data_IF_280407308989
#
_entry.id   IF_280407308989
#
_cell.length_a   1.000
_cell.length_b   1.000
_cell.length_c   1.000
_cell.angle_alpha   90.00
_cell.angle_beta   90.00
_cell.angle_gamma   90.00
#
_symmetry.space_group_name_H-M   'P 1'
#
loop_
_entity.id
_entity.type
_entity.pdbx_description
1 polymer ?
#
# COMPACT_ATOMS: atom_id res chain seq x y z
N UNK A 1 -13.34 24.29 2.74
CA UNK A 1 -11.88 23.99 2.89
C UNK A 1 -10.84 25.10 3.05
N UNK A 2 -9.98 24.96 3.59
CA UNK A 2 -8.49 25.64 3.89
C UNK A 2 -7.45 25.21 3.14
N UNK A 3 -6.81 25.81 2.06
CA UNK A 3 -5.26 24.81 1.44
C UNK A 3 -4.02 25.66 1.51
N UNK A 4 -3.55 25.33 2.10
CA UNK A 4 -1.61 25.21 2.60
C UNK A 4 -1.07 25.16 1.32
N UNK A 5 -1.35 24.26 0.25
CA UNK A 5 -0.81 24.03 -0.64
C UNK A 5 -1.90 23.65 -2.24
N UNK A 6 -1.65 24.40 -3.06
CA UNK A 6 -2.27 24.44 -3.85
C UNK A 6 -2.01 23.13 -4.98
N UNK A 7 -0.67 22.85 -4.69
CA UNK A 7 -0.70 21.54 -5.73
C UNK A 7 -1.29 20.21 -5.18
N UNK A 8 -2.13 20.66 -4.25
CA UNK A 8 -2.90 19.02 -3.60
C UNK A 8 -4.44 19.16 -4.00
N UNK A 9 -4.61 19.95 -4.87
CA UNK A 9 -6.00 19.67 -5.38
C UNK A 9 -5.40 19.68 -7.36
N UNK A 10 -5.83 18.55 -7.57
CA UNK A 10 -5.54 17.56 -9.21
C UNK A 10 -6.82 18.26 -10.20
N UNK A 11 -7.95 18.57 -9.64
CA UNK A 11 -8.57 18.65 -10.69
C UNK A 11 -9.05 20.40 -10.72
N UNK A 12 -9.48 20.99 -11.79
CA UNK A 12 -9.77 22.03 -12.31
C UNK A 12 -11.17 22.46 -12.12
N UNK A 13 -12.32 21.52 -13.08
CA UNK A 13 -13.65 21.13 -13.46
C UNK A 13 -14.39 19.92 -12.33
N UNK A 14 -15.25 19.88 -11.52
CA UNK A 14 -15.59 21.29 -10.92
C UNK A 14 -14.21 21.83 -10.12
N UNK A 15 -14.52 23.19 -9.75
CA UNK A 15 -13.94 23.97 -8.91
C UNK A 15 -13.87 23.49 -7.90
N UNK A 16 -13.14 23.87 -6.95
CA UNK A 16 -12.76 23.71 -5.00
C UNK A 16 -13.85 23.97 -4.63
N UNK A 17 -14.30 25.25 -5.01
CA UNK A 17 -15.30 26.26 -4.13
C UNK A 17 -17.00 25.96 -4.36
N UNK A 18 -17.22 24.26 -5.28
CA UNK A 18 -17.93 23.66 -5.22
C UNK A 18 -18.26 23.26 -4.12
N UNK A 19 -17.41 22.56 -3.28
CA UNK A 19 -17.51 22.00 -2.04
C UNK A 19 -18.04 22.69 -0.66
N UNK A 20 -18.17 24.18 -0.14
CA UNK A 20 -18.55 24.77 0.08
C UNK A 20 -19.84 24.92 0.90
N UNK A 21 -20.01 24.58 1.95
CA UNK A 21 -21.65 24.20 2.70
C UNK A 21 -22.35 22.64 2.16
N UNK A 22 -21.37 21.79 1.35
CA UNK A 22 -21.67 20.84 0.99
C UNK A 22 -21.85 19.80 2.47
N UNK A 23 -22.94 19.15 2.51
CA UNK A 23 -22.90 18.24 2.88
C UNK A 23 -22.17 16.59 3.22
N UNK A 24 -21.32 16.00 3.49
CA UNK A 24 -20.90 14.70 3.12
C UNK A 24 -22.03 14.12 3.69
N UNK A 25 -22.48 13.00 2.92
CA UNK A 25 -23.70 12.03 2.80
C UNK A 25 -23.23 10.46 3.15
N UNK A 26 -21.77 10.12 2.57
CA UNK A 26 -21.03 9.12 2.44
C UNK A 26 -19.69 8.98 1.94
N UNK A 27 -18.94 7.81 3.01
CA UNK A 27 -17.81 7.44 2.69
C UNK A 27 -17.35 6.38 1.68
N UNK A 28 -17.04 6.18 0.58
CA UNK A 28 -16.40 4.55 0.13
C UNK A 28 -15.13 4.96 -0.19
N UNK A 29 -14.27 3.48 -0.26
CA UNK A 29 -13.18 3.10 -1.25
C UNK A 29 -13.13 2.66 -2.28
N UNK A 30 -12.49 3.95 -3.42
CA UNK A 30 -11.46 3.55 -4.72
C UNK A 30 -10.03 3.18 -4.59
N UNK A 31 -10.03 1.73 -4.61
CA UNK A 31 -8.78 1.28 -4.61
C UNK A 31 -8.14 1.37 -3.01
N UNK A 32 -7.17 2.66 -3.18
CA UNK A 32 -6.59 3.19 -2.25
C UNK A 32 -7.01 4.65 -2.15
N UNK A 33 -8.21 4.84 -2.54
CA UNK A 33 -8.30 6.50 -2.26
C UNK A 33 -9.56 6.07 -1.66
N UNK A 34 -9.73 7.15 -1.51
CA UNK A 34 -11.29 7.62 0.00
C UNK A 34 -11.89 8.45 -0.56
N UNK A 35 -13.12 8.32 -0.84
CA UNK A 35 -14.40 8.87 -1.73
C UNK A 35 -15.51 9.55 -0.64
N UNK A 36 -15.19 10.82 -0.36
CA UNK A 36 -16.34 11.64 0.32
C UNK A 36 -17.77 12.02 -1.16
N UNK A 37 -18.80 11.49 -0.62
CA UNK A 37 -19.72 11.40 -1.44
C UNK A 37 -20.46 12.94 -0.56
N UNK A 38 -20.99 13.69 -1.74
CA UNK A 38 -21.69 15.05 -1.26
C UNK A 38 -22.73 15.32 -1.64
N UNK A 39 -23.50 16.17 -1.19
CA UNK A 39 -25.20 16.44 -2.13
C UNK A 39 -24.53 17.09 -3.74
N UNK A 40 -25.39 17.15 -4.57
CA UNK A 40 -25.90 17.80 -5.68
C UNK A 40 -24.48 16.92 -6.05
N UNK A 41 -24.81 15.18 -6.16
CA UNK A 41 -23.57 14.35 -6.68
C UNK A 41 -22.09 14.83 -7.04
N UNK A 42 -21.84 15.69 -6.41
CA UNK A 42 -20.37 15.87 -5.82
C UNK A 42 -19.77 14.72 -5.10
N UNK A 43 -18.05 14.62 -5.53
CA UNK A 43 -16.93 13.44 -5.00
C UNK A 43 -16.16 13.95 -4.37
N UNK A 44 -15.30 14.48 -3.26
CA UNK A 44 -14.18 14.49 -3.09
C UNK A 44 -13.69 13.04 -2.85
N UNK A 45 -12.61 12.90 -4.24
CA UNK A 45 -11.17 11.58 -4.28
C UNK A 45 -10.29 12.51 -3.37
N UNK A 46 -9.45 11.31 -2.52
CA UNK A 46 -9.08 11.83 -1.70
C UNK A 46 -7.66 10.66 -1.86
N UNK A 47 -6.11 10.92 -2.24
CA UNK A 47 -5.19 9.63 -2.15
C UNK A 47 -4.44 10.31 -1.49
N UNK A 48 -4.08 9.65 -0.38
CA UNK A 48 -3.10 9.77 0.94
C UNK A 48 -1.78 9.70 0.27
N UNK A 49 -0.92 8.52 -0.55
CA UNK A 49 -0.40 8.21 -1.04
C UNK A 49 0.26 7.39 -0.17
N UNK A 50 1.92 7.59 0.06
CA UNK A 50 3.18 7.00 1.56
C UNK A 50 2.75 7.57 2.23
N UNK A 51 3.00 8.71 2.68
CA UNK A 51 3.00 9.75 4.05
C UNK A 51 1.80 10.90 3.99
N UNK A 52 0.99 10.69 3.25
CA UNK A 52 -0.61 11.60 3.72
C UNK A 52 -0.66 11.19 4.59
N UNK A 53 -1.59 11.40 5.86
CA UNK A 53 -2.22 11.64 6.96
C UNK A 53 -3.50 12.58 7.31
N UNK A 54 -4.40 12.10 7.61
CA UNK A 54 -5.88 12.73 8.47
C UNK A 54 -5.56 12.58 9.65
N UNK A 55 -5.91 14.35 10.40
CA UNK A 55 -5.96 14.38 11.98
C UNK A 55 -7.08 15.40 11.97
N UNK A 56 -7.92 14.42 13.10
CA UNK A 56 -9.10 15.30 13.72
C UNK A 56 -8.65 16.02 14.61
N UNK A 57 -9.31 17.39 14.59
CA UNK A 57 -9.18 18.53 15.84
C UNK A 57 -10.15 19.18 15.98
N UNK A 58 -10.15 20.30 17.08
CA UNK A 58 -11.04 21.34 17.57
C UNK A 58 -11.40 22.02 15.76
N UNK A 59 -12.26 22.52 16.40
CA UNK A 59 -13.25 23.12 15.01
C UNK A 59 -11.96 24.38 14.80
N UNK A 60 -12.05 24.99 13.53
CA UNK A 60 -10.74 26.10 13.06
C UNK A 60 -9.50 25.92 13.12
N UNK A 61 -9.08 24.88 13.88
CA UNK A 61 -7.35 24.51 13.83
C UNK A 61 -6.60 24.95 12.86
N UNK A 62 -5.64 25.15 13.18
CA UNK A 62 -4.68 25.79 12.10
C UNK A 62 -3.73 24.83 11.48
N UNK A 63 -3.74 25.41 10.09
CA UNK A 63 -2.87 24.27 9.28
C UNK A 63 -1.50 23.91 9.95
N UNK A 64 -1.10 23.04 9.64
CA UNK A 64 0.37 22.84 10.76
C UNK A 64 1.67 23.25 9.65
N UNK A 65 2.43 23.96 9.80
CA UNK A 65 3.26 24.96 8.74
C UNK A 65 3.73 24.15 7.56
N UNK A 66 5.04 23.01 8.04
CA UNK A 66 5.67 22.27 7.33
C UNK A 66 4.95 21.28 6.86
N UNK A 67 4.49 20.47 7.53
CA UNK A 67 3.26 19.49 7.11
C UNK A 67 2.06 19.54 6.25
N UNK A 68 1.61 20.84 6.93
CA UNK A 68 -0.09 20.94 6.55
C UNK A 68 -0.22 20.73 4.94
N UNK A 69 -0.97 20.33 4.20
CA UNK A 69 -1.76 20.21 2.94
C UNK A 69 -2.93 21.58 3.05
N UNK A 70 -3.64 20.82 3.74
CA UNK A 70 -5.07 21.40 3.65
C UNK A 70 -6.06 20.88 5.52
N UNK A 71 -7.46 21.64 5.32
CA UNK A 71 -8.31 21.69 6.12
C UNK A 71 -9.68 21.80 5.91
N UNK A 72 -10.35 20.66 6.37
CA UNK A 72 -11.76 20.45 5.95
C UNK A 72 -12.41 20.87 7.00
N UNK A 73 -12.91 21.44 7.50
CA UNK A 73 -14.00 23.06 8.84
C UNK A 73 -15.32 21.67 8.59
N UNK A 74 -15.75 21.30 9.54
CA UNK A 74 -17.00 20.86 9.47
C UNK A 74 -17.54 21.63 10.68
N UNK A 75 -19.02 21.80 11.32
CA UNK A 75 -19.78 22.50 12.36
C UNK A 75 -19.16 21.69 13.60
N UNK A 76 -18.79 20.52 13.60
CA UNK A 76 -18.19 19.48 14.83
C UNK A 76 -16.39 19.88 15.12
N UNK A 77 -15.51 19.95 14.20
CA UNK A 77 -14.57 19.71 13.95
C UNK A 77 -13.75 19.88 12.90
N UNK A 78 -12.66 20.08 12.52
CA UNK A 78 -11.29 20.34 11.59
C UNK A 78 -10.64 19.37 11.41
N UNK A 79 -11.10 18.43 10.06
CA UNK A 79 -9.56 17.56 9.42
C UNK A 79 -8.66 17.94 9.03
N UNK A 80 -7.58 18.04 8.89
CA UNK A 80 -6.27 18.19 8.55
C UNK A 80 -5.76 17.27 7.71
N UNK A 81 -5.29 17.43 6.66
CA UNK A 81 -4.57 17.19 5.93
C UNK A 81 -3.10 17.19 6.12
N UNK A 82 -2.20 16.01 6.30
CA UNK A 82 -0.96 16.55 6.31
C UNK A 82 0.00 15.79 5.47
N UNK A 83 0.90 15.97 4.86
CA UNK A 83 2.16 14.71 4.30
C UNK A 83 3.68 15.43 5.13
N UNK A 84 4.19 14.53 5.39
CA UNK A 84 5.47 14.80 5.75
C UNK A 84 6.78 14.40 4.59
N UNK A 85 8.00 15.27 4.51
CA UNK A 85 8.48 14.55 4.01
C UNK A 85 8.82 15.80 2.75
N UNK A 86 10.19 15.73 2.06
CA UNK A 86 10.14 16.92 0.70
C UNK A 86 9.39 16.38 -0.27
N UNK A 87 8.66 14.98 -0.41
CA UNK A 87 8.26 15.10 -1.67
C UNK A 87 6.69 14.79 -1.47
N UNK A 88 5.85 15.90 -1.90
CA UNK A 88 4.63 15.68 -1.83
C UNK A 88 4.11 15.41 -2.52
N UNK A 89 3.19 14.05 -2.10
CA UNK A 89 2.60 13.23 -3.14
C UNK A 89 0.88 12.93 -3.04
N UNK A 90 0.35 13.31 -2.17
CA UNK A 90 -0.79 13.52 -1.60
C UNK A 90 -1.48 14.21 -2.92
N UNK A 91 -3.23 13.93 -2.92
CA UNK A 91 -3.58 14.94 -4.00
C UNK A 91 -5.27 14.29 -3.78
N UNK A 92 -6.10 15.50 -4.33
CA UNK A 92 -7.56 15.90 -4.10
C UNK A 92 -8.11 16.30 -5.69
N UNK A 93 -9.38 15.08 -5.61
CA UNK A 93 -9.68 15.74 -6.66
C UNK A 93 -11.74 16.18 -6.03
N UNK A 94 -11.62 17.37 -7.03
CA UNK A 94 -13.00 17.11 -6.92
C UNK A 94 -13.90 16.68 -8.24
N UNK A 95 -14.94 16.03 -8.68
CA UNK A 95 -15.28 14.84 -9.15
C UNK A 95 -17.24 15.49 -9.21
N UNK A 96 -17.81 15.47 -10.49
CA UNK A 96 -19.27 15.70 -10.89
C UNK A 96 -19.91 14.58 -10.99
N UNK A 97 -20.26 13.80 -10.38
CA UNK A 97 -21.61 12.65 -10.93
C UNK A 97 -20.33 10.77 -11.54
N UNK A 98 -21.14 10.08 -10.87
CA UNK A 98 -20.17 8.14 -10.98
C UNK A 98 -19.68 8.62 -12.38
N UNK A 99 -19.67 8.80 -13.38
CA UNK A 99 -18.87 8.56 -14.33
C UNK A 99 -18.24 9.61 -14.34
N UNK A 100 -18.08 10.54 -13.38
CA UNK A 100 -16.44 11.18 -13.19
C UNK A 100 -15.55 10.56 -12.49
N UNK A 101 -16.55 9.39 -11.39
CA UNK A 101 -15.27 8.87 -10.90
C UNK A 101 -14.56 7.30 -11.41
N UNK A 102 -15.53 7.06 -12.77
CA UNK A 102 -14.56 5.76 -13.23
C UNK A 102 -13.00 6.23 -13.47
N UNK A 103 -12.64 7.90 -14.09
CA UNK A 103 -11.50 7.84 -14.09
C UNK A 103 -10.92 7.51 -13.04
N UNK A 104 -11.13 7.78 -11.99
CA UNK A 104 -10.23 7.51 -10.61
C UNK A 104 -9.86 6.07 -10.15
N UNK A 105 -11.02 4.91 -11.30
CA UNK A 105 -10.94 3.63 -11.24
C UNK A 105 -10.02 2.49 -11.60
N UNK A 106 -8.19 2.56 -11.26
CA UNK A 106 -7.92 1.96 -12.20
C UNK A 106 -8.54 0.11 -12.68
N UNK A 107 -9.39 0.66 -12.31
CA UNK A 107 -9.75 -1.47 -13.21
C UNK A 107 -9.93 -2.53 -12.36
N UNK A 108 -8.76 -2.78 -11.65
CA UNK A 108 -8.07 -3.89 -10.88
C UNK A 108 -9.39 -4.72 -9.63
N UNK A 109 -9.92 -5.39 -10.12
CA UNK A 109 -10.96 -6.59 -8.86
C UNK A 109 -10.31 -6.13 -7.73
N UNK A 110 -11.41 -6.15 -7.20
CA UNK A 110 -11.43 -6.09 -5.17
C UNK A 110 -10.71 -7.57 -4.82
N UNK A 111 -10.18 -7.68 -4.04
CA UNK A 111 -9.61 -8.76 -3.62
C UNK A 111 -10.46 -9.41 -2.67
N UNK A 112 -11.07 -8.55 -1.68
CA UNK A 112 -12.25 -8.90 -0.49
C UNK A 112 -13.50 -10.06 -0.81
N UNK A 113 -14.10 -9.46 -2.10
CA UNK A 113 -15.34 -9.75 -2.70
C UNK A 113 -15.03 -10.57 -3.77
N UNK A 114 -14.07 -10.79 -4.70
CA UNK A 114 -13.79 -11.99 -5.26
C UNK A 114 -13.26 -13.50 -5.53
N UNK A 115 -13.55 -13.96 -6.00
CA UNK A 115 -13.71 -15.44 -6.27
C UNK A 115 -12.45 -15.71 -6.66
N UNK A 116 -11.89 -16.94 -5.88
CA UNK A 116 -10.48 -17.59 -6.56
C UNK A 116 -10.28 -17.41 -8.15
N UNK A 117 -11.35 -18.04 -8.23
CA UNK A 117 -11.27 -18.09 -10.08
C UNK A 117 -11.05 -16.04 -10.79
N UNK A 118 -11.83 -15.50 -10.27
CA UNK A 118 -11.58 -14.07 -10.32
C UNK A 118 -10.24 -13.22 -10.47
N UNK A 119 -9.75 -13.93 -9.09
CA UNK A 119 -8.08 -13.49 -8.58
C UNK A 119 -7.23 -14.23 -9.52
N UNK A 120 -7.30 -15.31 -10.01
CA UNK A 120 -6.51 -15.95 -10.42
C UNK A 120 -6.36 -15.41 -11.82
N UNK A 121 -7.65 -15.21 -12.74
CA UNK A 121 -7.57 -14.56 -13.99
C UNK A 121 -6.96 -13.22 -14.19
N UNK A 122 -7.80 -12.48 -13.21
CA UNK A 122 -6.64 -11.20 -12.74
C UNK A 122 -5.48 -11.28 -12.85
N UNK A 123 -4.45 -11.98 -11.73
CA UNK A 123 -3.84 -11.92 -11.50
C UNK A 123 -2.41 -12.74 -12.58
N UNK A 124 -3.12 -13.20 -13.56
CA UNK A 124 -2.18 -14.03 -14.30
C UNK A 124 -2.84 -13.37 -16.05
N UNK A 125 -3.68 -12.52 -16.09
CA UNK A 125 -3.79 -11.60 -17.34
C UNK A 125 -2.63 -10.50 -18.05
N UNK A 126 -1.27 -10.67 -17.16
CA UNK A 126 -0.64 -10.03 -17.49
C UNK A 126 1.03 -11.38 -16.72
N UNK A 127 1.75 -11.28 -17.99
CA UNK A 127 2.75 -12.50 -16.97
C UNK A 127 4.11 -11.27 -16.38
N UNK A 128 3.70 -11.17 -14.79
CA UNK A 128 4.64 -10.28 -13.95
C UNK A 128 5.14 -10.88 -13.14
N UNK A 129 5.83 -10.91 -12.54
CA UNK A 129 6.60 -11.30 -10.86
C UNK A 129 5.59 -11.26 -10.15
N UNK A 130 5.00 -12.07 -9.15
CA UNK A 130 3.85 -12.15 -8.12
C UNK A 130 4.12 -10.87 -7.38
N UNK A 131 5.32 -10.20 -7.12
CA UNK A 131 5.20 -8.85 -6.38
C UNK A 131 4.92 -7.74 -7.34
N UNK A 132 4.89 -7.67 -8.58
CA UNK A 132 4.50 -6.76 -9.00
C UNK A 132 3.15 -6.98 -9.48
N UNK A 133 2.76 -8.11 -9.40
CA UNK A 133 1.03 -8.53 -9.98
C UNK A 133 0.26 -7.85 -9.20
N UNK A 134 0.62 -8.49 -7.67
CA UNK A 134 -0.32 -7.98 -6.37
C UNK A 134 0.14 -6.30 -5.93
N UNK A 135 0.24 -5.86 -6.55
CA UNK A 135 0.54 -4.34 -6.42
C UNK A 135 0.34 -3.19 -7.40
N UNK A 136 -0.17 -4.16 -8.58
CA UNK A 136 -0.66 -3.28 -9.83
C UNK A 136 -2.57 -2.95 -9.67
N UNK A 137 -2.49 -1.90 -9.57
CA UNK A 137 -4.18 -1.43 -9.16
C UNK A 137 -4.77 -2.10 -10.79
N UNK A 138 -4.22 -2.06 -11.72
CA UNK A 138 -5.28 -2.58 -13.02
C UNK A 138 -5.41 -4.06 -12.91
N UNK A 139 -4.61 -4.75 -11.94
CA UNK A 139 -4.98 -6.12 -11.65
C UNK A 139 -6.22 -6.41 -10.76
N UNK A 140 -5.46 -5.96 -9.33
CA UNK A 140 -5.39 -6.08 -7.95
C UNK A 140 -6.10 -4.82 -7.36
N UNK A 141 -6.91 -4.25 -6.82
CA UNK A 141 -7.29 -3.19 -6.16
C UNK A 141 -6.97 -3.29 -4.55
N UNK A 142 -6.33 -2.24 -4.29
CA UNK A 142 -5.85 -2.19 -2.59
C UNK A 142 -4.75 -2.50 -2.18
N UNK A 143 -4.36 -3.52 -2.69
CA UNK A 143 -2.93 -3.92 -1.98
C UNK A 143 -1.93 -3.17 -2.56
N UNK A 144 -0.88 -2.83 -1.57
CA UNK A 144 0.29 -1.92 -1.67
C UNK A 144 1.16 -2.59 -1.09
N UNK A 145 2.60 -2.13 -1.45
CA UNK A 145 3.73 -2.35 -0.89
C UNK A 145 3.69 -3.46 0.45
N UNK A 146 3.63 -2.89 1.64
CA UNK A 146 3.88 -3.66 2.53
C UNK A 146 3.15 -5.33 3.18
N UNK A 147 1.52 -4.36 2.40
CA UNK A 147 1.02 -6.21 2.63
C UNK A 147 1.01 -7.28 1.64
N UNK A 148 1.59 -6.62 0.52
CA UNK A 148 2.38 -7.15 -0.54
C UNK A 148 3.61 -8.53 0.10
N UNK A 149 4.15 -8.02 0.43
CA UNK A 149 4.74 -8.63 1.16
C UNK A 149 4.44 -9.38 2.19
N UNK A 150 3.66 -9.68 3.31
CA UNK A 150 3.22 -9.92 4.09
C UNK A 150 2.18 -11.34 3.49
N UNK A 151 1.51 -10.98 2.98
CA UNK A 151 0.79 -11.93 1.43
C UNK A 151 1.65 -13.05 0.90
N UNK A 152 2.91 -12.70 0.38
CA UNK A 152 3.71 -13.68 -0.37
C UNK A 152 4.38 -14.13 0.61
N UNK A 153 4.63 -13.88 1.99
CA UNK A 153 4.99 -14.58 3.43
C UNK A 153 4.82 -15.32 3.56
N UNK A 154 3.23 -15.00 4.11
CA UNK A 154 2.26 -15.92 4.51
C UNK A 154 1.65 -17.34 3.82
N UNK A 155 1.58 -16.50 1.82
CA UNK A 155 1.41 -17.78 1.09
C UNK A 155 2.69 -18.65 0.51
N UNK A 156 3.46 -18.60 1.11
CA UNK A 156 4.97 -19.03 0.94
C UNK A 156 5.61 -18.94 -0.55
N UNK A 157 5.31 -17.98 -1.08
CA UNK A 157 5.39 -18.08 -2.25
C UNK A 157 6.43 -16.70 -2.40
N UNK A 158 7.63 -16.96 -3.57
CA UNK A 158 8.80 -16.14 -4.23
C UNK A 158 7.81 -14.59 -4.50
N UNK A 159 8.85 -13.68 -4.27
CA UNK A 159 7.71 -12.31 -5.03
C UNK A 159 8.56 -12.09 -6.01
N UNK A 160 9.49 -12.61 -6.56
CA UNK A 160 9.95 -13.05 -8.20
C UNK A 160 9.51 -13.94 -8.96
N UNK A 161 8.55 -14.86 -8.53
CA UNK A 161 7.84 -16.12 -9.15
C UNK A 161 7.21 -15.58 -10.26
N UNK A 162 7.26 -15.71 -11.57
CA UNK A 162 6.16 -15.47 -12.47
C UNK A 162 4.80 -15.64 -12.11
N UNK A 163 3.86 -15.12 -12.45
CA UNK A 163 2.23 -15.27 -12.90
C UNK A 163 1.90 -16.14 -13.56
N UNK A 164 2.62 -16.55 -14.84
CA UNK A 164 2.34 -17.46 -15.74
C UNK A 164 3.11 -18.79 -15.09
N UNK A 165 3.35 -19.34 -13.56
CA UNK A 165 4.11 -20.37 -13.47
C UNK A 165 3.39 -21.21 -12.12
N UNK A 166 2.39 -20.15 -11.40
CA UNK A 166 1.39 -20.37 -10.22
C UNK A 166 0.46 -21.82 -10.91
N UNK A 167 0.46 -22.74 -10.25
CA UNK A 167 -0.26 -23.51 -9.95
C UNK A 167 -1.72 -23.14 -9.16
N UNK A 168 -2.91 -24.33 -9.48
CA UNK A 168 -4.07 -23.58 -8.97
C UNK A 168 -3.88 -24.21 -7.41
N UNK A 169 -3.35 -24.36 -7.05
CA UNK A 169 -3.18 -24.62 -5.49
C UNK A 169 -2.41 -23.15 -4.87
N UNK A 170 -1.15 -22.71 -5.39
CA UNK A 170 -1.07 -21.72 -5.58
C UNK A 170 -1.73 -20.58 -5.63
N UNK A 171 -1.87 -20.22 -6.45
CA UNK A 171 -3.96 -18.73 -6.80
C UNK A 171 -4.69 -19.31 -5.79
N UNK A 172 -5.06 -20.45 -5.33
CA UNK A 172 -6.02 -20.76 -4.33
C UNK A 172 -5.46 -20.19 -2.70
N UNK A 173 -4.15 -20.49 -2.11
CA UNK A 173 -3.83 -20.19 -1.59
C UNK A 173 -2.94 -18.69 -1.13
N UNK A 174 -2.91 -18.14 -2.57
CA UNK A 174 -2.30 -16.63 -2.26
C UNK A 174 -3.74 -15.92 -2.03
N UNK A 175 -5.00 -16.16 -3.39
CA UNK A 175 -6.04 -15.59 -2.39
C UNK A 175 -6.53 -15.63 -1.05
N UNK A 176 -6.72 -16.92 -0.74
CA UNK A 176 -7.15 -17.37 0.78
C UNK A 176 -5.62 -16.43 1.78
N UNK A 177 -4.78 -16.24 1.51
CA UNK A 177 -4.30 -15.29 2.41
C UNK A 177 -3.82 -13.94 2.07
N UNK A 178 -4.34 -13.31 0.93
CA UNK A 178 -4.53 -12.00 0.60
C UNK A 178 -6.13 -11.76 1.30
N UNK A 179 -6.81 -12.43 1.52
CA UNK A 179 -8.49 -12.48 1.81
C UNK A 179 -8.01 -12.12 3.73
N UNK A 180 -7.81 -13.05 3.76
CA UNK A 180 -6.96 -13.35 5.32
C UNK A 180 -6.27 -12.10 6.21
N UNK A 181 -5.65 -11.67 5.68
CA UNK A 181 -4.58 -10.66 5.91
C UNK A 181 -4.92 -9.28 6.14
N UNK A 182 -5.81 -8.99 5.09
CA UNK A 182 -6.36 -7.84 4.69
C UNK A 182 -7.39 -7.40 5.75
N UNK A 183 -8.03 -8.50 5.78
CA UNK A 183 -9.36 -8.40 6.98
C UNK A 183 -8.56 -8.18 8.27
N UNK A 184 -7.45 -9.28 8.64
CA UNK A 184 -6.72 -9.18 9.88
C UNK A 184 -6.61 -7.76 9.83
N UNK A 185 -5.60 -7.15 9.17
CA UNK A 185 -5.34 -5.82 9.14
C UNK A 185 -6.35 -4.81 9.73
N UNK A 186 -7.56 -4.83 8.75
CA UNK A 186 -8.96 -4.10 8.66
C UNK A 186 -9.08 -4.05 10.44
N UNK A 187 -9.49 -5.56 10.90
CA UNK A 187 -10.17 -5.44 12.01
C UNK A 187 -8.98 -5.25 13.44
N UNK A 188 -7.71 -5.47 13.41
CA UNK A 188 -7.32 -4.86 14.37
C UNK A 188 -6.91 -3.47 13.93
N UNK A 189 -6.85 -2.76 13.28
CA UNK A 189 -6.98 -1.20 12.79
C UNK A 189 -8.13 -0.80 13.68
N UNK A 190 -9.45 -1.17 13.30
CA UNK A 190 -10.92 -1.21 13.96
C UNK A 190 -11.05 -1.37 15.45
N UNK A 191 -10.49 -2.48 16.00
CA UNK A 191 -10.30 -2.40 17.25
C UNK A 191 -9.31 -1.40 18.16
N UNK A 192 -7.82 -1.12 17.51
CA UNK A 192 -7.08 -0.26 18.15
C UNK A 192 -7.53 1.02 17.76
N UNK A 193 -8.44 1.47 17.31
CA UNK A 193 -8.37 2.99 17.02
C UNK A 193 -10.10 3.38 17.90
N UNK A 194 -11.49 2.27 18.09
CA UNK A 194 -12.22 2.34 19.26
C UNK A 194 -13.22 3.51 17.86
N UNK A 195 -13.48 4.14 19.29
CA UNK A 195 -14.44 5.60 18.82
C UNK A 195 -13.62 6.43 18.43
N UNK A 196 -12.22 6.31 18.63
CA UNK A 196 -11.30 7.53 18.06
C UNK A 196 -10.99 7.54 16.64
N UNK A 197 -10.83 9.01 16.66
CA UNK A 197 -10.47 8.78 14.77
C UNK A 197 -8.63 8.39 14.94
N UNK A 198 -8.46 7.70 13.80
CA UNK A 198 -7.18 7.02 13.45
C UNK A 198 -6.47 7.64 13.14
N UNK A 199 -5.14 7.91 13.95
CA UNK A 199 -4.34 9.24 13.31
C UNK A 199 -2.91 8.64 13.30
N UNK A 200 -2.83 7.31 13.95
CA UNK A 200 -1.41 6.09 13.52
C UNK A 200 -1.50 5.14 12.26
N UNK A 201 -2.11 5.27 11.20
CA UNK A 201 -1.98 4.72 10.61
C UNK A 201 -0.92 4.81 9.48
N UNK A 202 -0.29 3.79 9.56
CA UNK A 202 1.44 3.56 9.11
C UNK A 202 1.50 2.09 8.14
N UNK A 203 2.06 1.90 7.25
CA UNK A 203 2.45 0.22 6.80
C UNK A 203 2.93 -0.29 7.64
N UNK A 204 4.23 0.14 8.75
CA UNK A 204 5.14 -0.17 9.54
C UNK A 204 4.36 -0.13 10.80
N UNK A 205 3.68 -1.62 10.98
CA UNK A 205 3.20 -2.09 12.14
C UNK A 205 3.88 -3.52 13.15
N UNK A 206 3.72 -2.98 14.25
CA UNK A 206 3.81 -4.26 15.07
C UNK A 206 2.74 -5.28 14.63
N UNK A 207 3.97 -6.86 14.67
CA UNK A 207 3.47 -7.67 14.23
C UNK A 207 3.23 -8.37 12.83
N UNK A 208 3.75 -7.44 11.73
CA UNK A 208 4.26 -7.65 10.20
C UNK A 208 4.97 -8.85 10.73
N UNK A 209 5.47 -9.40 9.67
CA UNK A 209 6.14 -10.89 9.79
C UNK A 209 7.48 -10.86 8.38
N UNK A 210 7.26 -9.80 7.54
CA UNK A 210 8.09 -9.91 6.62
C UNK A 210 8.46 -8.34 6.46
N UNK A 211 7.66 -7.29 5.79
CA UNK A 211 7.59 -5.88 5.13
C UNK A 211 8.41 -5.34 6.65
N UNK A 212 9.65 -4.59 6.19
CA UNK A 212 10.15 -3.75 7.30
C UNK A 212 11.02 -4.67 8.12
N UNK A 213 11.46 -5.26 7.94
CA UNK A 213 11.83 -6.66 8.92
C UNK A 213 13.34 -7.09 8.66
N UNK A 214 13.53 -6.19 7.27
CA UNK A 214 15.42 -6.64 7.08
C UNK A 214 16.32 -7.19 8.16
N UNK A 215 16.83 -7.97 8.46
CA UNK A 215 17.54 -8.71 8.89
C UNK A 215 17.33 -9.17 10.32
N UNK A 216 15.78 -9.64 10.39
CA UNK A 216 15.34 -9.62 11.85
C UNK A 216 14.68 -10.87 11.60
N UNK A 217 14.97 -12.09 12.72
CA UNK A 217 14.38 -12.97 11.82
C UNK A 217 13.19 -13.67 11.60
N UNK A 218 12.77 -14.62 11.08
CA UNK A 218 11.49 -14.29 10.39
C UNK A 218 10.32 -15.35 11.45
N UNK A 219 9.43 -14.70 11.89
CA UNK A 219 8.63 -15.80 12.88
C UNK A 219 7.94 -16.85 12.94
N UNK A 220 8.32 -17.12 11.27
CA UNK A 220 8.13 -18.74 11.16
C UNK A 220 9.19 -19.66 11.11
N UNK A 221 10.61 -19.38 10.53
CA UNK A 221 11.30 -20.06 10.32
C UNK A 221 12.56 -19.65 11.22
N UNK A 222 12.93 -18.73 11.92
CA UNK A 222 14.34 -18.25 12.40
C UNK A 222 14.72 -17.46 11.55
N UNK A 223 15.14 -17.55 9.67
CA UNK A 223 16.26 -17.23 9.40
C UNK A 223 15.46 -15.57 9.16
N UNK A 224 16.74 -14.76 8.98
CA UNK A 224 16.75 -13.34 8.93
C UNK A 224 16.19 -13.20 7.15
N UNK A 225 14.95 -12.19 7.97
CA UNK A 225 14.64 -12.00 6.62
C UNK A 225 15.43 -10.98 5.73
N UNK A 226 15.15 -11.49 4.32
CA UNK A 226 16.33 -10.67 3.49
C UNK A 226 15.39 -9.90 2.51
N UNK A 227 16.00 -8.53 1.76
CA UNK A 227 14.99 -7.81 1.10
C UNK A 227 15.96 -7.44 -0.28
N UNK A 228 14.76 -7.37 -1.57
CA UNK A 228 15.46 -7.03 -2.83
C UNK A 228 14.95 -5.41 -2.71
N UNK A 229 15.94 -4.39 -2.81
CA UNK A 229 16.03 -2.79 -2.92
C UNK A 229 15.19 -2.86 -4.87
N UNK A 230 14.75 -1.57 -5.06
CA UNK A 230 13.81 -1.09 -6.12
C UNK A 230 14.80 0.41 -6.24
N UNK A 231 13.93 1.27 -7.26
CA UNK A 231 14.88 2.18 -6.73
C UNK A 231 13.69 3.50 -5.77
N UNK A 232 12.87 3.05 -5.78
CA UNK A 232 12.37 4.19 -4.88
C UNK A 232 11.26 2.87 -3.91
N UNK A 233 11.44 1.70 -3.70
CA UNK A 233 10.19 0.57 -2.97
C UNK A 233 11.56 -0.53 -2.36
N UNK A 234 11.36 -1.03 -1.62
CA UNK A 234 11.64 -2.63 -1.51
C UNK A 234 10.49 -3.69 -1.48
N UNK A 235 11.40 -5.49 -1.57
CA UNK A 235 10.43 -6.23 -1.60
C UNK A 235 11.28 -6.88 -0.38
N UNK A 236 10.52 -7.41 0.88
CA UNK A 236 11.41 -8.29 1.99
C UNK A 236 10.59 -9.52 1.58
N UNK A 237 11.17 -10.60 2.35
CA UNK A 237 10.84 -11.88 1.95
C UNK A 237 11.79 -12.73 2.98
N UNK A 238 11.35 -14.18 3.69
CA UNK A 238 12.07 -14.92 4.26
C UNK A 238 12.39 -15.84 2.93
N UNK A 239 13.92 -16.02 2.61
CA UNK A 239 14.63 -17.15 2.02
C UNK A 239 14.25 -18.63 2.02
N UNK A 240 13.81 -19.04 3.21
CA UNK A 240 13.55 -20.25 3.47
C UNK A 240 12.57 -20.38 3.16
N UNK A 241 11.47 -19.64 3.63
CA UNK A 241 9.63 -20.29 4.12
C UNK A 241 9.65 -19.78 2.31
N UNK A 242 10.05 -18.60 1.23
CA UNK A 242 9.52 -18.30 0.60
C UNK A 242 10.52 -19.21 -1.19
N UNK A 243 11.72 -19.36 -0.93
CA UNK A 243 12.59 -19.56 -2.16
C UNK A 243 13.32 -20.72 -2.09
N UNK A 244 13.45 -21.80 -0.74
CA UNK A 244 14.02 -22.80 -0.61
C UNK A 244 15.11 -22.64 -0.40
N UNK A 245 15.44 -21.56 0.54
CA UNK A 245 17.15 -21.00 0.76
C UNK A 245 17.84 -20.25 -0.19
N UNK A 246 16.83 -20.07 -1.30
CA UNK A 246 17.62 -19.07 -2.05
C UNK A 246 17.85 -17.72 -2.07
N UNK A 247 19.01 -16.55 -2.30
CA UNK A 247 19.09 -15.30 -1.96
C UNK A 247 18.86 -14.92 -3.70
N UNK A 248 17.40 -13.77 -3.57
CA UNK A 248 16.82 -13.15 -4.94
C UNK A 248 18.11 -11.68 -4.74
N UNK A 249 18.26 -12.27 -6.03
CA UNK A 249 19.34 -10.74 -6.73
C UNK A 249 18.57 -9.55 -6.41
N UNK A 250 19.69 -8.66 -5.84
CA UNK A 250 18.98 -7.27 -6.48
C UNK A 250 19.32 -6.63 -7.58
N UNK A 251 18.86 -6.34 -8.37
CA UNK A 251 18.89 -5.69 -10.04
C UNK A 251 20.82 -4.71 -9.92
N UNK A 252 20.86 -4.03 -8.86
CA UNK A 252 21.82 -3.28 -8.84
C UNK A 252 23.05 -3.63 -7.97
N UNK A 253 22.69 -4.25 -7.39
CA UNK A 253 23.85 -5.20 -6.50
C UNK A 253 24.37 -6.28 -7.84
N UNK A 254 23.50 -7.42 -8.40
CA UNK A 254 23.47 -8.37 -9.43
C UNK A 254 24.40 -7.67 -10.49
N UNK A 255 24.30 -6.91 -11.20
CA UNK A 255 25.19 -6.15 -11.86
C UNK A 255 26.73 -5.53 -11.69
N UNK A 256 26.73 -5.53 -9.95
CA UNK A 256 27.97 -5.25 -9.68
C UNK A 256 29.01 -6.50 -9.40
N UNK A 257 28.24 -7.48 -8.90
CA UNK A 257 29.02 -8.05 -8.68
C UNK A 257 28.36 -9.81 -9.36
N UNK A 258 27.98 -9.94 -10.54
CA UNK A 258 28.06 -10.57 -11.65
C UNK A 258 27.86 -11.96 -11.09
N UNK A 259 28.90 -12.95 -11.06
CA UNK A 259 29.40 -14.21 -10.93
C UNK A 259 29.33 -14.50 -9.21
N UNK A 260 29.55 -13.36 -8.35
CA UNK A 260 29.69 -13.17 -7.46
C UNK A 260 28.56 -13.35 -6.41
N UNK A 261 27.68 -13.12 -6.82
CA UNK A 261 26.27 -12.54 -5.73
C UNK A 261 25.68 -13.96 -4.90
N UNK A 262 26.02 -13.96 -3.84
CA UNK A 262 26.06 -14.94 -2.89
C UNK A 262 24.38 -15.11 -3.02
N UNK A 263 24.17 -17.18 -3.60
CA UNK A 263 23.41 -17.94 -3.95
C UNK A 263 22.41 -18.51 -2.26
N UNK A 264 23.66 -18.01 -1.17
CA UNK A 264 22.77 -18.71 0.21
C UNK A 264 23.21 -17.91 0.94
N UNK A 265 22.36 -17.58 2.02
CA UNK A 265 22.30 -17.34 3.32
C UNK A 265 24.14 -17.42 4.06
N UNK A 266 24.60 -19.13 3.69
CA UNK A 266 25.71 -19.45 4.20
C UNK A 266 27.18 -18.55 3.49
N UNK A 267 26.68 -18.10 2.50
CA UNK A 267 27.90 -17.54 1.21
C UNK A 267 27.66 -16.09 1.25
N UNK A 268 26.18 -15.82 1.85
CA UNK A 268 26.18 -13.89 2.15
C UNK A 268 27.20 -13.92 3.68
N UNK A 269 27.01 -14.87 4.40
CA UNK A 269 28.05 -14.65 5.49
C UNK A 269 29.39 -14.93 5.27
N UNK A 270 29.82 -15.70 4.64
CA UNK A 270 31.10 -15.52 4.16
C UNK A 270 31.98 -14.40 3.76
N UNK A 271 30.74 -13.47 3.12
CA UNK A 271 30.97 -12.44 2.29
C UNK A 271 31.36 -11.53 3.18
N UNK A 272 30.50 -11.84 4.04
CA UNK A 272 30.75 -10.35 5.18
C UNK A 272 31.59 -10.66 5.92
N UNK A 273 32.90 -12.29 6.36
CA UNK A 273 33.77 -12.14 7.27
C UNK A 273 34.44 -11.60 6.44
N UNK A 274 34.65 -12.22 5.27
CA UNK A 274 35.77 -11.83 4.25
C UNK A 274 36.10 -10.44 3.87
N UNK A 275 35.04 -9.06 3.87
CA UNK A 275 35.14 -8.02 4.16
C UNK A 275 35.37 -6.99 5.35
N UNK A 276 35.55 -8.10 6.38
CA UNK A 276 36.05 -7.50 7.45
C UNK A 276 37.36 -7.82 8.36
N UNK A 277 38.16 -8.57 7.55
CA UNK A 277 39.62 -8.85 7.78
C UNK A 277 40.19 -8.16 6.42
#
# INVERSE_FOLDING_TARGET
MRLASPFLVRSVDPPLDRLHGKTVTGLRRLGKRIVWEMDDDLFLVVHLMIAGRFRWNEAGAKIPGKAGLAAFDFTNGTLLLTEAGSKRRASVYVVKGERGLEVHDPGGIDVLTSSVRQFGAALTRENHTLKRALTDPHLLSGIGNAYSDEILHGAKLSPVQLTSRLTAEEVARLHAEAVRLLIKWRDDLIAETGDAFPEKVTAFREGMTAHGRFGKPCPMCGTPIQRIKYASNEANYCPTCQTGGKLLADRGLSRLLKGDWPKSLEELEQHKIARKG
#
